data_IF_531937508331
#
_entry.id   IF_531937508331
#
_cell.length_a   1.000
_cell.length_b   1.000
_cell.length_c   1.000
_cell.angle_alpha   90.00
_cell.angle_beta   90.00
_cell.angle_gamma   90.00
#
_symmetry.space_group_name_H-M   'P 1'
#
loop_
_entity.id
_entity.type
_entity.pdbx_description
1 polymer ?
#
# COMPACT_ATOMS: atom_id res chain seq x y z
N UNK A 1 1.45 58.53 -13.52
CA UNK A 1 1.27 56.95 -14.40
C UNK A 1 1.05 56.19 -13.28
N UNK A 2 0.32 55.82 -12.86
CA UNK A 2 0.08 54.23 -12.17
C UNK A 2 0.01 53.16 -12.90
N UNK A 3 0.69 52.02 -12.54
CA UNK A 3 0.78 50.79 -12.56
C UNK A 3 -0.10 50.45 -11.31
N UNK A 4 -1.15 50.12 -11.91
CA UNK A 4 -1.84 48.95 -10.81
C UNK A 4 -1.45 47.64 -11.16
N UNK A 5 -0.61 47.23 -10.31
CA UNK A 5 -0.55 45.41 -9.88
C UNK A 5 -1.49 44.65 -9.77
N UNK A 6 -1.86 43.73 -10.47
CA UNK A 6 -2.85 42.62 -10.53
C UNK A 6 -2.68 41.80 -10.14
N UNK A 7 -2.90 41.34 -8.48
CA UNK A 7 -1.94 39.88 -8.47
C UNK A 7 -3.45 39.30 -8.51
N UNK A 8 -3.11 37.91 -9.37
CA UNK A 8 -3.65 36.81 -9.85
C UNK A 8 -3.32 35.67 -8.71
N UNK A 9 -4.27 35.77 -7.76
CA UNK A 9 -4.83 34.47 -6.74
C UNK A 9 -4.83 33.58 -7.33
N UNK A 10 -3.58 32.60 -7.49
CA UNK A 10 -3.86 31.06 -8.27
C UNK A 10 -4.76 30.31 -7.02
N UNK A 11 -5.50 29.89 -7.26
CA UNK A 11 -6.40 28.82 -6.51
C UNK A 11 -6.03 27.65 -7.01
N UNK A 12 -5.26 26.82 -6.05
CA UNK A 12 -4.84 25.40 -6.55
C UNK A 12 -5.80 25.06 -5.71
N UNK A 13 -7.03 24.81 -6.22
CA UNK A 13 -7.79 23.33 -6.35
C UNK A 13 -7.51 22.27 -6.74
N UNK A 14 -6.91 21.35 -5.61
CA UNK A 14 -6.34 20.20 -6.22
C UNK A 14 -7.33 19.47 -6.74
N UNK A 15 -7.06 19.53 -8.21
CA UNK A 15 -8.19 18.47 -8.91
C UNK A 15 -7.82 17.03 -8.47
N UNK A 16 -8.56 16.43 -8.02
CA UNK A 16 -8.73 15.21 -7.71
C UNK A 16 -9.28 14.71 -9.08
N UNK A 17 -8.63 13.71 -9.47
CA UNK A 17 -8.91 12.98 -10.38
C UNK A 17 -10.18 11.89 -10.34
N UNK A 18 -10.57 12.72 -10.73
CA UNK A 18 -12.11 11.79 -10.84
C UNK A 18 -12.75 10.56 -10.99
N UNK A 19 -11.60 10.14 -12.33
CA UNK A 19 -11.46 8.79 -12.35
C UNK A 19 -11.35 7.41 -11.64
N UNK A 20 -10.13 8.10 -10.88
CA UNK A 20 -9.84 6.95 -9.40
C UNK A 20 -10.73 6.99 -8.35
N UNK A 21 -12.46 7.70 -8.40
CA UNK A 21 -13.19 7.48 -7.40
C UNK A 21 -14.12 6.91 -7.99
N UNK A 22 -14.62 6.61 -9.45
CA UNK A 22 -15.17 6.22 -10.13
C UNK A 22 -15.53 4.71 -9.54
N UNK A 23 -17.50 4.09 -9.25
CA UNK A 23 -17.31 3.04 -8.91
C UNK A 23 -17.54 1.81 -10.07
N UNK A 24 -17.45 0.91 -10.06
CA UNK A 24 -17.42 -0.52 -11.04
C UNK A 24 -18.51 -1.19 -10.25
N UNK A 25 -19.28 -2.35 -11.21
CA UNK A 25 -20.17 -3.17 -10.73
C UNK A 25 -19.71 -4.20 -9.59
N UNK A 26 -20.37 -4.51 -8.65
CA UNK A 26 -20.26 -5.41 -7.58
C UNK A 26 -19.12 -6.95 -8.29
N UNK A 27 -19.56 -7.13 -9.32
CA UNK A 27 -18.81 -8.38 -9.83
C UNK A 27 -17.56 -7.96 -10.66
N UNK A 28 -17.02 -6.42 -10.86
CA UNK A 28 -15.33 -6.27 -11.26
C UNK A 28 -14.93 -5.84 -10.15
N UNK A 29 -15.51 -5.96 -8.92
CA UNK A 29 -14.56 -5.95 -7.87
C UNK A 29 -14.03 -6.83 -6.93
N UNK A 30 -12.58 -6.91 -7.05
CA UNK A 30 -11.92 -8.56 -6.72
C UNK A 30 -12.41 -9.46 -7.61
N UNK A 31 -12.20 -9.46 -8.74
CA UNK A 31 -13.30 -10.63 -9.71
C UNK A 31 -12.64 -12.24 -9.30
N UNK A 32 -12.25 -12.49 -8.38
CA UNK A 32 -11.56 -13.76 -8.38
C UNK A 32 -11.72 -15.00 -8.90
N UNK A 33 -13.57 -14.98 -9.36
CA UNK A 33 -14.33 -16.02 -11.02
C UNK A 33 -13.80 -15.97 -11.82
N UNK A 34 -12.49 -14.98 -11.85
CA UNK A 34 -11.65 -15.46 -13.55
C UNK A 34 -10.55 -16.17 -13.62
N UNK A 35 -10.35 -16.68 -12.71
CA UNK A 35 -9.30 -17.45 -11.85
C UNK A 35 -9.82 -18.60 -12.00
N UNK A 36 -9.00 -19.63 -12.51
CA UNK A 36 -9.19 -21.35 -12.30
C UNK A 36 -9.34 -21.38 -10.92
N UNK A 37 -10.28 -22.77 -10.89
CA UNK A 37 -10.55 -23.04 -8.82
C UNK A 37 -9.61 -23.21 -7.87
N UNK A 38 -8.82 -23.91 -8.09
CA UNK A 38 -7.19 -23.91 -7.43
C UNK A 38 -6.45 -22.35 -7.38
N UNK A 39 -6.33 -21.83 -8.34
CA UNK A 39 -5.53 -20.29 -8.18
C UNK A 39 -6.88 -18.75 -7.60
N UNK A 40 -8.17 -19.54 -7.80
CA UNK A 40 -9.37 -19.23 -6.59
C UNK A 40 -8.86 -19.41 -5.34
N UNK A 41 -8.70 -20.36 -4.70
CA UNK A 41 -8.67 -20.40 -3.15
C UNK A 41 -7.34 -19.85 -2.91
N UNK A 42 -6.36 -20.32 -3.67
CA UNK A 42 -4.99 -19.91 -3.27
C UNK A 42 -5.21 -18.07 -2.99
N UNK A 43 -5.42 -17.51 -4.22
CA UNK A 43 -6.05 -15.87 -4.19
C UNK A 43 -6.98 -15.84 -2.82
N UNK A 44 -7.73 -16.19 -2.52
CA UNK A 44 -8.43 -15.78 -1.04
C UNK A 44 -7.81 -16.09 0.23
N UNK A 45 -7.35 -17.15 0.25
CA UNK A 45 -6.28 -17.62 0.79
C UNK A 45 -5.27 -16.41 1.50
N UNK A 46 -4.40 -15.81 -0.01
CA UNK A 46 -3.52 -15.10 0.10
C UNK A 46 -3.76 -13.60 0.64
N UNK A 47 -5.27 -13.29 0.14
CA UNK A 47 -5.74 -11.96 0.59
C UNK A 47 -6.30 -11.65 1.87
N UNK A 48 -6.74 -12.99 2.11
CA UNK A 48 -6.88 -12.98 4.15
C UNK A 48 -5.82 -12.84 4.80
N UNK A 49 -4.92 -13.19 4.47
CA UNK A 49 -3.28 -13.16 4.70
C UNK A 49 -3.31 -11.66 5.06
N UNK A 50 -2.96 -11.22 3.60
CA UNK A 50 -3.00 -10.11 3.27
C UNK A 50 -3.43 -8.70 4.09
N UNK A 51 -4.80 -8.88 4.37
CA UNK A 51 -5.56 -8.04 5.19
C UNK A 51 -5.37 -8.62 6.85
N UNK A 52 -4.89 -9.62 7.47
CA UNK A 52 -4.80 -10.05 8.66
C UNK A 52 -3.52 -9.05 8.96
N UNK A 53 -3.06 -8.69 7.63
CA UNK A 53 -1.43 -7.79 8.10
C UNK A 53 -1.49 -6.22 7.70
N UNK A 54 -0.71 -5.84 7.24
CA UNK A 54 -0.57 -4.00 7.26
C UNK A 54 -1.34 -3.56 5.82
N UNK A 55 -1.38 -4.83 4.50
CA UNK A 55 -1.83 -4.60 3.84
C UNK A 55 -3.78 -4.28 3.75
N UNK A 56 -4.69 -4.64 5.02
CA UNK A 56 -5.34 -3.73 5.37
C UNK A 56 -5.55 -2.21 4.88
N UNK A 57 -4.71 -1.72 5.25
CA UNK A 57 -4.48 -0.25 5.51
C UNK A 57 -4.45 0.28 4.10
N UNK A 58 -3.73 -0.47 2.98
CA UNK A 58 -4.11 0.02 1.95
C UNK A 58 -4.88 -0.27 1.46
N UNK A 59 -5.72 -1.64 1.32
CA UNK A 59 -6.40 -2.14 0.58
C UNK A 59 -8.29 -1.26 1.07
N UNK A 60 -8.09 -0.99 1.88
CA UNK A 60 -9.32 -0.47 2.74
C UNK A 60 -9.28 0.70 3.44
N UNK A 61 -8.65 1.36 3.43
CA UNK A 61 -8.24 2.50 4.13
C UNK A 61 -7.52 3.94 3.59
N UNK A 62 -7.01 3.34 3.07
CA UNK A 62 -6.12 4.13 2.05
C UNK A 62 -4.96 4.75 2.70
N UNK A 63 -4.77 4.55 4.04
CA UNK A 63 -4.27 5.08 5.02
C UNK A 63 -2.11 4.67 4.37
N UNK A 64 -2.17 3.75 3.92
CA UNK A 64 -0.67 3.53 2.99
C UNK A 64 -1.37 3.33 1.79
N UNK A 65 -0.11 4.15 0.99
CA UNK A 65 -0.34 4.27 -0.60
C UNK A 65 0.30 2.81 -1.04
N UNK A 66 0.85 2.23 -0.74
CA UNK A 66 1.59 0.90 -0.97
C UNK A 66 1.52 0.16 0.14
N UNK A 67 1.41 -1.41 -0.22
CA UNK A 67 2.23 -2.80 0.77
C UNK A 67 2.64 -3.63 -0.16
N UNK A 68 3.67 -3.96 0.45
CA UNK A 68 4.78 -4.90 -0.05
C UNK A 68 4.75 -6.27 0.69
N UNK A 69 5.49 -7.29 0.22
CA UNK A 69 5.76 -8.24 0.63
C UNK A 69 4.53 -9.52 0.72
N UNK A 70 3.28 -9.12 0.02
CA UNK A 70 2.49 -10.07 -0.20
C UNK A 70 2.74 -11.57 -0.60
N UNK A 71 3.49 -11.63 -1.27
CA UNK A 71 4.27 -12.85 -1.57
C UNK A 71 5.46 -12.73 -1.57
N UNK A 72 6.61 -13.26 -1.96
CA UNK A 72 8.10 -13.23 -2.01
C UNK A 72 8.69 -14.77 -2.84
N UNK A 73 9.29 -14.16 -3.88
CA UNK A 73 10.23 -14.70 -4.62
C UNK A 73 11.60 -15.01 -5.03
N UNK A 74 12.52 -15.79 -4.77
CA UNK A 74 13.72 -15.68 -5.06
C UNK A 74 14.18 -17.18 -6.29
N UNK A 75 14.63 -16.30 -7.32
CA UNK A 75 14.88 -17.69 -8.42
C UNK A 75 16.52 -16.97 -9.09
N UNK A 76 17.20 -18.35 -9.48
CA UNK A 76 18.51 -17.87 -10.15
C UNK A 76 17.89 -17.08 -11.19
N UNK A 77 18.86 -15.93 -11.63
CA UNK A 77 19.11 -15.80 -12.94
C UNK A 77 19.97 -16.62 -14.15
N UNK A 78 20.44 -17.50 -13.89
CA UNK A 78 20.83 -18.22 -15.11
C UNK A 78 19.76 -19.54 -15.24
N UNK A 79 19.06 -20.09 -14.15
CA UNK A 79 17.81 -21.31 -14.12
C UNK A 79 16.58 -20.71 -14.11
N UNK A 80 15.23 -19.56 -14.45
CA UNK A 80 14.73 -18.72 -13.72
C UNK A 80 13.47 -20.11 -14.00
N UNK A 81 13.08 -20.63 -12.38
CA UNK A 81 11.65 -21.23 -12.46
C UNK A 81 10.83 -19.85 -12.09
N UNK A 82 9.99 -19.69 -12.71
CA UNK A 82 8.91 -18.44 -12.52
C UNK A 82 7.39 -18.80 -12.49
N UNK A 83 7.67 -20.39 -12.37
CA UNK A 83 5.76 -20.90 -12.32
C UNK A 83 4.91 -20.29 -11.12
N UNK A 84 5.58 -19.70 -10.30
CA UNK A 84 4.80 -19.91 -9.15
C UNK A 84 4.75 -17.96 -8.84
N UNK A 85 5.67 -17.33 -9.14
CA UNK A 85 5.74 -15.77 -9.97
C UNK A 85 4.43 -15.41 -10.58
N UNK A 86 4.49 -16.55 -11.79
CA UNK A 86 2.87 -16.37 -13.21
C UNK A 86 1.84 -16.37 -12.07
N UNK A 87 1.60 -17.35 -11.53
CA UNK A 87 0.85 -17.74 -10.53
C UNK A 87 -0.10 -16.87 -9.98
N UNK A 88 1.01 -16.23 -9.21
CA UNK A 88 0.84 -15.31 -7.95
C UNK A 88 0.33 -13.84 -9.22
N UNK A 89 1.11 -13.69 -10.16
CA UNK A 89 0.69 -12.08 -10.69
C UNK A 89 -0.74 -12.75 -11.30
N UNK A 90 -1.14 -13.86 -11.96
CA UNK A 90 -3.15 -13.91 -12.40
C UNK A 90 -3.72 -13.33 -10.90
N UNK A 91 -3.21 -14.21 -9.98
CA UNK A 91 -4.20 -14.12 -8.65
C UNK A 91 -3.92 -12.62 -8.29
N UNK A 92 -3.15 -11.53 -8.47
CA UNK A 92 -2.89 -10.06 -8.43
C UNK A 92 -3.62 -9.53 -9.23
N UNK A 93 -3.84 -9.59 -10.09
CA UNK A 93 -4.50 -9.14 -11.21
C UNK A 93 -6.05 -9.02 -11.05
N UNK A 94 -6.58 -9.99 -10.34
CA UNK A 94 -7.93 -10.50 -9.36
C UNK A 94 -7.83 -8.99 -8.27
N UNK A 95 -6.76 -8.21 -8.33
CA UNK A 95 -7.02 -7.74 -6.67
C UNK A 95 -7.37 -6.58 -7.05
N UNK A 96 -8.45 -5.96 -7.21
CA UNK A 96 -8.52 -4.40 -7.99
C UNK A 96 -10.06 -4.54 -7.82
N UNK A 97 -10.27 -3.32 -7.59
CA UNK A 97 -11.34 -2.57 -7.43
C UNK A 97 -11.59 -1.05 -8.24
N UNK A 98 -12.41 -1.24 -9.57
CA UNK A 98 -11.86 -0.35 -10.27
C UNK A 98 -10.59 -0.07 -10.44
N UNK A 99 -10.28 1.38 -11.02
CA UNK A 99 -8.74 1.89 -11.26
C UNK A 99 -8.36 2.35 -10.04
N UNK A 100 -8.63 2.15 -8.47
CA UNK A 100 -8.63 2.56 -7.57
C UNK A 100 -7.50 1.81 -6.71
N UNK A 101 -7.50 0.07 -6.80
CA UNK A 101 -6.82 -0.52 -6.46
C UNK A 101 -6.44 -1.39 -7.64
N UNK A 102 -4.73 -1.56 -7.47
CA UNK A 102 -3.59 -1.92 -8.26
C UNK A 102 -3.00 -2.85 -7.66
N UNK A 103 -2.95 -4.71 -7.77
CA UNK A 103 -1.89 -5.51 -7.56
C UNK A 103 -1.16 -6.03 -8.29
N UNK A 104 0.22 -6.17 -8.23
CA UNK A 104 1.14 -6.88 -9.52
C UNK A 104 2.36 -7.34 -8.81
N UNK A 105 3.22 -7.88 -9.11
CA UNK A 105 4.61 -8.28 -9.26
C UNK A 105 5.48 -7.27 -9.04
N UNK A 106 6.77 -6.67 -8.11
CA UNK A 106 7.64 -6.14 -8.48
C UNK A 106 9.12 -6.67 -8.36
N UNK A 107 9.88 -6.21 -9.15
CA UNK A 107 10.94 -6.90 -8.99
C UNK A 107 12.25 -5.79 -8.65
N UNK A 108 12.81 -6.34 -7.60
CA UNK A 108 14.29 -5.79 -7.28
C UNK A 108 15.23 -5.20 -7.85
N UNK A 109 15.74 -3.80 -8.34
CA UNK A 109 16.56 -3.89 -8.92
C UNK A 109 18.02 -4.45 -9.03
N UNK A 110 18.31 -4.90 -7.79
CA UNK A 110 19.42 -5.83 -7.22
C UNK A 110 19.52 -6.97 -7.26
N UNK A 111 20.36 -7.72 -7.98
CA UNK A 111 20.49 -8.91 -7.31
C UNK A 111 21.77 -9.40 -6.39
N UNK A 112 21.69 -10.87 -6.04
CA UNK A 112 22.29 -11.04 -4.93
C UNK A 112 22.76 -12.45 -4.89
N UNK A 113 23.70 -12.81 -4.16
CA UNK A 113 24.22 -13.96 -4.43
C UNK A 113 24.04 -15.28 -3.40
N UNK A 114 23.38 -16.11 -3.96
CA UNK A 114 23.31 -16.87 -2.49
C UNK A 114 24.41 -18.18 -1.93
N UNK A 115 24.47 -17.64 -0.69
CA UNK A 115 25.63 -17.92 -0.18
C UNK A 115 25.78 -19.66 -0.01
N UNK A 116 25.16 -20.47 -0.27
CA UNK A 116 25.14 -21.50 -0.32
C UNK A 116 25.02 -22.57 -1.85
N UNK A 117 24.52 -21.91 -2.57
CA UNK A 117 24.68 -22.41 -3.83
C UNK A 117 25.86 -21.31 -4.76
N UNK A 118 25.51 -20.56 -4.67
CA UNK A 118 26.66 -19.84 -4.99
C UNK A 118 26.49 -19.16 -6.20
N UNK A 119 24.66 -19.29 -6.73
CA UNK A 119 24.00 -18.82 -7.62
C UNK A 119 23.45 -17.24 -7.57
N UNK A 120 23.79 -16.79 -8.76
CA UNK A 120 23.10 -14.95 -8.91
C UNK A 120 21.62 -15.62 -9.22
N UNK A 121 20.70 -14.71 -7.80
CA UNK A 121 19.72 -14.60 -7.64
C UNK A 121 19.03 -13.47 -7.51
N UNK A 122 18.05 -13.50 -8.03
CA UNK A 122 17.11 -11.79 -8.08
C UNK A 122 15.69 -12.39 -6.96
N UNK A 123 15.49 -10.95 -6.75
CA UNK A 123 14.05 -11.13 -5.84
C UNK A 123 12.57 -10.74 -6.19
N UNK A 124 11.92 -10.79 -6.58
CA UNK A 124 10.34 -10.48 -6.60
C UNK A 124 9.29 -10.25 -5.11
N UNK A 125 8.48 -9.42 -5.78
CA UNK A 125 7.34 -9.63 -4.65
C UNK A 125 6.07 -9.01 -5.03
N UNK A 126 5.04 -9.46 -4.69
CA UNK A 126 3.62 -8.83 -4.59
C UNK A 126 3.52 -7.14 -3.97
N UNK A 127 2.98 -6.65 -4.57
CA UNK A 127 2.70 -5.44 -4.04
C UNK A 127 1.30 -5.05 -4.61
N UNK A 128 0.59 -4.22 -3.52
CA UNK A 128 -1.10 -3.96 -4.01
C UNK A 128 -0.88 -2.11 -3.82
N UNK A 129 -1.42 -1.38 -4.38
CA UNK A 129 -1.53 -0.11 -3.99
C UNK A 129 -2.88 0.27 -3.94
N UNK A 130 -3.31 1.68 -3.21
CA UNK A 130 -4.23 2.03 -3.61
C UNK A 130 -3.80 4.04 -3.87
N UNK A 131 -4.29 3.57 -5.18
CA UNK A 131 -3.92 4.73 -6.52
C UNK A 131 -4.24 6.20 -6.04
N UNK A 132 -5.16 5.97 -5.26
CA UNK A 132 -6.06 7.94 -4.28
C UNK A 132 -4.87 8.16 -3.32
N UNK A 133 -4.46 7.16 -2.54
CA UNK A 133 -3.92 7.50 -1.06
C UNK A 133 -2.25 7.77 -2.25
N UNK A 134 -1.52 7.38 -3.44
CA UNK A 134 -0.71 7.14 -3.96
C UNK A 134 -0.47 8.49 -4.49
N UNK A 135 -1.68 8.68 -5.57
CA UNK A 135 -1.70 10.42 -5.87
C UNK A 135 -1.87 11.17 -4.90
N UNK A 136 -2.43 11.11 -3.98
CA UNK A 136 -2.23 12.29 -2.58
C UNK A 136 -0.83 12.03 -2.02
N UNK A 137 -0.16 11.20 -1.61
CA UNK A 137 1.38 10.97 -1.56
C UNK A 137 1.71 11.98 -2.63
N UNK A 138 2.06 11.52 -4.04
CA UNK A 138 2.77 12.47 -5.18
C UNK A 138 2.43 14.08 -4.86
N UNK A 139 0.64 14.65 -4.54
CA UNK A 139 0.70 15.70 -4.39
C UNK A 139 1.03 16.55 -3.30
N UNK A 140 1.52 15.94 -2.36
CA UNK A 140 2.09 16.26 -0.82
C UNK A 140 3.58 16.14 -1.29
N UNK A 141 4.09 15.57 -1.95
CA UNK A 141 5.42 16.00 -2.44
C UNK A 141 5.66 16.07 -3.83
N UNK A 142 5.19 16.42 -4.31
CA UNK A 142 5.98 17.42 -5.32
C UNK A 142 7.69 17.73 -5.87
N UNK A 143 7.65 18.01 -4.87
CA UNK A 143 9.39 18.36 -4.93
C UNK A 143 9.94 17.08 -4.80
N UNK A 144 10.10 16.24 -4.74
CA UNK A 144 10.15 14.77 -4.45
C UNK A 144 9.89 14.40 -5.98
N UNK A 145 8.49 13.74 -6.43
CA UNK A 145 8.34 12.74 -7.58
C UNK A 145 8.52 13.79 -8.77
N UNK A 146 8.55 15.21 -8.90
CA UNK A 146 8.20 15.78 -10.15
C UNK A 146 9.96 15.80 -11.10
N UNK A 147 10.71 15.84 -10.07
CA UNK A 147 12.25 15.05 -10.69
C UNK A 147 12.32 14.40 -11.68
N UNK A 148 11.45 13.03 -11.37
CA UNK A 148 11.05 11.79 -11.82
C UNK A 148 10.11 11.65 -13.32
N UNK A 149 9.17 12.80 -13.47
CA UNK A 149 8.27 13.16 -14.35
C UNK A 149 6.99 12.22 -13.93
N UNK A 150 7.29 12.17 -12.42
CA UNK A 150 5.85 11.12 -12.09
C UNK A 150 5.03 12.48 -11.03
N UNK A 151 3.52 12.49 -12.02
CA UNK A 151 2.36 13.19 -11.75
C UNK A 151 1.52 12.30 -11.11
N UNK A 152 0.11 12.54 -10.73
CA UNK A 152 -1.42 12.16 -9.91
C UNK A 152 -1.51 10.79 -11.16
N UNK A 153 -1.62 10.80 -11.95
CA UNK A 153 -1.68 9.73 -13.05
C UNK A 153 -0.97 8.68 -13.87
N UNK A 154 0.71 8.93 -12.86
CA UNK A 154 1.34 8.29 -12.99
C UNK A 154 1.01 6.31 -12.86
N UNK A 155 1.15 5.75 -13.64
CA UNK A 155 0.91 4.12 -13.09
C UNK A 155 1.87 3.53 -11.47
N UNK A 156 0.83 2.94 -10.74
CA UNK A 156 2.29 2.71 -9.30
C UNK A 156 3.11 1.91 -9.84
N UNK A 157 3.25 0.94 -10.45
CA UNK A 157 4.69 0.26 -11.25
C UNK A 157 5.67 1.34 -11.26
N UNK A 158 5.24 2.15 -11.98
CA UNK A 158 6.35 3.36 -12.88
C UNK A 158 7.16 4.03 -11.73
N UNK A 159 5.83 4.53 -11.44
CA UNK A 159 6.54 4.87 -9.35
C UNK A 159 7.09 4.09 -8.80
N UNK A 160 6.91 3.05 -8.61
CA UNK A 160 7.44 2.04 -7.48
C UNK A 160 9.09 2.21 -8.61
N UNK A 161 8.97 1.37 -9.77
CA UNK A 161 10.23 1.22 -10.33
C UNK A 161 11.15 2.14 -10.37
N UNK A 162 10.76 3.74 -11.00
CA UNK A 162 11.66 4.89 -10.55
C UNK A 162 12.60 4.87 -9.45
N UNK A 163 11.88 4.63 -8.41
CA UNK A 163 12.14 4.92 -6.51
C UNK A 163 13.22 3.74 -6.89
N UNK A 164 12.55 2.69 -6.72
CA UNK A 164 13.65 1.14 -6.58
C UNK A 164 14.83 1.51 -7.28
N UNK A 165 15.04 2.22 -8.48
CA UNK A 165 16.55 2.11 -9.20
C UNK A 165 17.04 3.56 -8.90
N UNK A 166 16.80 4.60 -8.03
CA UNK A 166 17.45 5.38 -7.72
C UNK A 166 18.23 4.96 -6.85
N UNK A 167 19.13 5.76 -6.28
CA UNK A 167 20.38 5.91 -5.21
C UNK A 167 19.88 5.74 -4.00
N UNK A 168 20.63 5.41 -2.88
CA UNK A 168 20.02 4.73 -1.67
C UNK A 168 18.99 5.70 -0.51
N UNK A 169 19.34 7.08 -1.10
CA UNK A 169 18.71 8.03 0.02
C UNK A 169 17.41 8.77 -0.49
N UNK A 170 17.40 8.57 -2.03
CA UNK A 170 16.05 9.15 -2.78
C UNK A 170 14.98 7.69 -2.71
N UNK A 171 15.88 6.56 -2.63
CA UNK A 171 15.09 5.38 -2.79
C UNK A 171 14.51 4.72 -1.55
N UNK A 172 14.91 5.03 -0.19
CA UNK A 172 14.57 5.39 1.32
C UNK A 172 13.48 6.23 1.17
N UNK A 173 13.32 7.44 1.23
CA UNK A 173 12.80 8.19 0.87
C UNK A 173 11.32 8.20 0.14
N UNK A 174 11.04 7.85 -0.83
CA UNK A 174 10.03 7.28 -2.09
C UNK A 174 9.59 6.05 -1.69
N UNK A 175 10.92 5.07 -0.70
CA UNK A 175 9.40 4.30 -0.05
C UNK A 175 8.79 4.27 0.76
N UNK A 176 9.11 5.17 1.91
CA UNK A 176 8.83 5.84 2.96
C UNK A 176 6.98 6.31 2.72
N UNK A 177 7.78 7.03 1.36
CA UNK A 177 6.50 8.32 1.02
C UNK A 177 5.13 7.26 0.90
N UNK A 178 5.21 5.89 -0.43
CA UNK A 178 4.83 5.33 -0.79
C UNK A 178 4.27 4.18 0.85
N UNK A 179 4.84 3.64 1.84
CA UNK A 179 4.78 3.08 2.88
C UNK A 179 3.56 3.83 3.44
N UNK A 180 3.39 5.26 3.09
CA UNK A 180 2.54 6.03 4.65
C UNK A 180 3.14 6.72 5.50
N UNK A 181 4.29 6.62 5.67
CA UNK A 181 5.31 6.91 7.01
C UNK A 181 5.35 8.34 6.94
N UNK A 182 4.73 8.94 8.84
CA UNK A 182 5.34 10.55 8.94
C UNK A 182 6.44 11.31 8.20
N UNK A 183 6.38 11.94 7.54
CA UNK A 183 7.22 12.48 6.79
C UNK A 183 8.87 12.91 7.85
N UNK A 184 8.35 13.23 9.01
CA UNK A 184 9.93 13.18 10.17
C UNK A 184 10.47 12.02 10.58
N UNK A 185 9.88 10.78 10.23
CA UNK A 185 9.79 9.43 10.51
C UNK A 185 10.97 8.35 8.74
N UNK A 186 10.21 9.72 7.70
CA UNK A 186 10.89 9.33 6.75
C UNK A 186 12.89 9.79 6.75
N UNK A 187 12.56 11.25 6.84
CA UNK A 187 13.61 12.06 6.99
C UNK A 187 14.64 11.16 8.31
N UNK A 188 14.05 11.00 9.09
CA UNK A 188 15.36 10.37 10.01
C UNK A 188 15.53 9.27 9.75
N UNK A 189 15.05 8.10 9.20
CA UNK A 189 15.59 7.36 8.28
C UNK A 189 16.29 7.54 7.19
N UNK A 190 16.33 8.36 6.29
CA UNK A 190 17.44 9.15 5.62
C UNK A 190 18.27 8.89 5.98
N UNK A 191 18.58 10.13 6.88
CA UNK A 191 19.63 10.86 7.62
C UNK A 191 20.62 9.86 8.62
N UNK A 192 19.32 8.60 9.03
CA UNK A 192 20.19 7.63 9.83
C UNK A 192 20.87 6.67 8.20
N UNK A 193 20.25 6.49 7.42
CA UNK A 193 21.23 5.26 6.58
C UNK A 193 22.61 6.38 5.81
N UNK A 194 22.01 7.45 5.36
CA UNK A 194 23.13 8.59 4.87
C UNK A 194 24.59 8.80 5.74
N UNK A 195 23.79 9.11 7.08
CA UNK A 195 25.15 8.61 8.01
C UNK A 195 26.01 7.54 8.12
N UNK A 196 25.33 6.32 8.02
CA UNK A 196 25.25 4.69 8.26
C UNK A 196 26.48 4.50 7.56
N UNK A 197 26.33 5.35 5.84
CA UNK A 197 27.04 4.92 4.96
C UNK A 197 28.14 5.61 4.85
N UNK A 198 28.21 7.05 5.35
CA UNK A 198 29.32 7.65 5.70
C UNK A 198 30.21 7.18 6.78
N UNK A 199 30.09 6.55 7.74
CA UNK A 199 30.83 6.52 9.11
C UNK A 199 30.75 4.81 8.97
N UNK A 200 30.06 3.94 8.47
CA UNK A 200 30.33 2.63 8.56
C UNK A 200 29.06 2.02 9.82
N UNK A 201 29.10 2.95 10.69
CA UNK A 201 28.06 2.85 11.82
C UNK A 201 26.92 3.06 11.91
N UNK A 202 26.05 1.59 12.40
CA UNK A 202 24.76 1.28 12.83
C UNK A 202 24.40 2.62 13.68
N UNK A 203 23.26 3.97 13.21
CA UNK A 203 22.52 4.54 13.80
C UNK A 203 21.32 3.72 14.51
N UNK A 204 21.45 3.71 16.08
CA UNK A 204 20.79 3.40 17.21
C UNK A 204 19.07 3.95 16.56
N UNK A 205 18.28 3.12 16.75
CA UNK A 205 16.93 3.23 16.18
C UNK A 205 15.58 2.56 17.02
N UNK A 206 14.45 3.34 17.72
CA UNK A 206 13.42 2.59 17.71
C UNK A 206 12.41 2.61 16.76
N UNK A 207 11.49 2.05 17.20
CA UNK A 207 10.34 1.53 15.92
C UNK A 207 9.56 1.51 16.81
N UNK A 208 8.26 2.74 16.14
CA UNK A 208 6.59 3.09 16.36
C UNK A 208 5.62 2.16 15.15
N UNK A 209 4.91 1.43 15.90
CA UNK A 209 4.02 0.24 15.01
C UNK A 209 2.64 0.70 15.41
N UNK A 210 2.18 0.19 14.81
CA UNK A 210 0.18 0.32 14.71
C UNK A 210 -0.01 -1.20 14.36
N UNK A 211 -0.68 -1.70 15.04
CA UNK A 211 -1.58 -2.78 15.42
C UNK A 211 -2.02 -3.57 14.14
N UNK A 212 -1.71 -4.78 13.83
CA UNK A 212 -2.93 -5.24 12.48
C UNK A 212 -3.44 -6.43 13.51
N UNK A 213 -4.45 -7.31 12.75
CA UNK A 213 -5.41 -8.30 13.16
C UNK A 213 -4.21 -9.16 13.89
N UNK A 214 -3.26 -10.00 12.87
CA UNK A 214 -2.56 -11.05 13.18
C UNK A 214 -1.40 -10.78 14.31
N UNK A 215 -1.43 -9.50 14.64
CA UNK A 215 -0.21 -8.72 15.55
C UNK A 215 1.36 -9.25 14.82
N UNK A 216 2.40 -9.38 16.15
CA UNK A 216 3.18 -9.58 15.45
C UNK A 216 4.35 -9.11 15.06
N UNK A 217 5.09 -9.36 14.00
CA UNK A 217 5.87 -9.04 13.10
C UNK A 217 5.61 -8.06 11.73
N UNK A 218 4.45 -8.37 11.29
CA UNK A 218 4.00 -8.12 10.34
C UNK A 218 3.04 -6.90 10.85
N UNK A 219 3.35 -6.02 11.57
CA UNK A 219 2.98 -4.39 11.70
C UNK A 219 3.15 -3.51 11.19
N UNK A 220 2.10 -2.43 10.63
CA UNK A 220 2.70 -1.20 9.78
C UNK A 220 3.52 -0.43 11.07
N UNK A 221 4.85 -0.12 10.84
CA UNK A 221 5.74 -0.10 11.34
C UNK A 221 6.84 0.70 10.65
N UNK A 222 7.18 2.13 11.41
CA UNK A 222 9.01 2.90 10.99
C UNK A 222 9.25 3.63 12.58
N UNK A 223 10.86 3.53 11.70
CA UNK A 223 11.86 3.97 12.48
C UNK A 223 11.82 5.58 12.85
N UNK A 224 12.44 5.57 13.90
CA UNK A 224 12.18 6.62 14.91
C UNK A 224 13.34 6.88 15.35
N UNK A 225 13.75 7.98 16.82
CA UNK A 225 14.91 8.13 17.20
C UNK A 225 14.73 7.52 18.07
N UNK A 226 16.05 6.91 18.38
CA UNK A 226 15.99 6.40 20.60
C UNK A 226 15.14 7.66 21.23
N UNK A 227 14.22 7.19 22.05
CA UNK A 227 13.20 7.64 23.08
C UNK A 227 12.50 8.42 22.43
N UNK A 228 12.06 8.17 21.24
CA UNK A 228 10.92 9.23 20.29
C UNK A 228 9.89 9.11 21.81
N UNK A 229 9.32 10.33 21.66
CA UNK A 229 7.99 10.60 22.03
C UNK A 229 7.01 10.84 21.10
N UNK A 230 5.53 9.80 21.18
CA UNK A 230 4.60 9.68 20.09
C UNK A 230 3.84 11.40 19.48
N UNK A 231 4.16 12.09 18.43
CA UNK A 231 3.84 13.24 17.80
C UNK A 231 2.25 12.98 17.64
N UNK A 232 1.99 14.17 16.90
CA UNK A 232 0.39 14.35 16.49
C UNK A 232 0.16 13.37 15.52
N UNK A 233 1.10 13.21 14.17
CA UNK A 233 1.11 12.16 13.08
C UNK A 233 0.71 10.99 13.76
N UNK A 234 1.83 10.48 14.38
CA UNK A 234 1.50 9.29 14.64
C UNK A 234 0.44 8.80 15.18
N UNK A 235 -0.38 9.75 16.35
CA UNK A 235 -1.74 9.72 17.07
C UNK A 235 -2.63 9.53 15.73
N UNK A 236 -2.88 10.48 14.61
CA UNK A 236 -3.92 10.53 13.72
C UNK A 236 -3.65 9.36 12.60
N UNK A 237 -2.57 8.89 12.69
CA UNK A 237 -2.43 7.18 11.88
C UNK A 237 -2.86 6.07 12.78
N UNK A 238 -2.78 6.01 13.94
CA UNK A 238 -2.99 5.50 14.89
C UNK A 238 -4.51 5.06 14.97
N UNK A 239 -5.29 6.74 15.42
CA UNK A 239 -6.53 6.42 15.65
C UNK A 239 -7.26 5.85 14.04
N UNK A 240 -6.99 6.37 12.92
CA UNK A 240 -7.54 6.07 11.85
C UNK A 240 -7.13 4.53 11.63
N UNK A 241 -5.81 4.13 11.54
CA UNK A 241 -6.16 2.49 11.78
C UNK A 241 -6.68 1.80 13.08
N UNK A 242 -6.58 2.14 14.04
CA UNK A 242 -8.24 1.69 14.74
C UNK A 242 -9.20 1.74 14.64
N UNK A 243 -9.50 2.64 13.92
CA UNK A 243 -11.16 2.86 13.12
C UNK A 243 -11.42 1.49 12.22
N UNK A 244 -10.21 1.73 11.43
CA UNK A 244 -10.19 0.05 10.29
C UNK A 244 -10.01 -1.01 10.88
N UNK A 245 -9.31 -0.96 11.66
CA UNK A 245 -8.74 -2.48 12.53
C UNK A 245 -10.32 -2.59 13.27
N UNK A 246 -10.95 -2.29 13.89
CA UNK A 246 -12.06 -2.17 14.60
C UNK A 246 -13.46 -3.15 13.65
N UNK A 247 -13.42 -1.94 12.65
CA UNK A 247 -14.26 -2.87 11.39
C UNK A 247 -13.60 -3.73 10.64
N UNK A 248 -12.93 -4.36 10.67
CA UNK A 248 -12.13 -5.78 9.76
C UNK A 248 -12.40 -6.32 10.51
N UNK A 249 -12.18 -6.44 11.91
CA UNK A 249 -12.63 -7.36 12.64
C UNK A 249 -14.13 -7.96 13.02
N UNK A 250 -14.67 -6.76 13.24
CA UNK A 250 -16.42 -7.22 13.26
C UNK A 250 -16.76 -7.72 11.73
N UNK A 251 -16.45 -7.27 10.22
CA UNK A 251 -16.68 -7.99 9.48
C UNK A 251 -15.78 -9.54 9.16
N UNK A 252 -14.81 -9.59 9.40
CA UNK A 252 -14.18 -10.55 9.85
C UNK A 252 -14.54 -11.87 10.21
N UNK A 253 -15.83 -11.33 11.29
CA UNK A 253 -15.83 -12.35 12.33
C UNK A 253 -17.74 -13.09 11.39
N UNK A 254 -17.97 -12.00 10.78
CA UNK A 254 -19.27 -12.44 10.18
C UNK A 254 -18.79 -13.20 8.97
N UNK A 255 -18.07 -12.79 8.16
CA UNK A 255 -17.51 -13.51 6.70
C UNK A 255 -16.46 -14.51 6.57
N UNK A 256 -15.83 -14.76 7.41
CA UNK A 256 -14.49 -15.52 7.65
C UNK A 256 -14.12 -16.72 8.49
N UNK A 257 -14.84 -18.18 7.76
CA UNK A 257 -14.81 -19.72 8.34
C UNK A 257 -16.01 -20.05 8.24
N UNK A 258 -15.75 -21.32 7.90
CA UNK A 258 -17.13 -22.51 7.90
C UNK A 258 -18.29 -22.44 7.70
N UNK A 259 -18.70 -22.41 6.61
CA UNK A 259 -20.50 -22.15 6.02
C UNK A 259 -20.50 -20.40 6.05
N UNK A 260 -19.52 -19.69 6.11
CA UNK A 260 -19.53 -18.34 5.88
C UNK A 260 -18.93 -17.76 4.66
N UNK A 261 -19.81 -16.49 3.82
CA UNK A 261 -20.03 -15.80 2.56
C UNK A 261 -18.36 -15.84 1.87
N UNK A 262 -17.25 -15.82 2.88
CA UNK A 262 -15.68 -15.54 2.27
C UNK A 262 -15.52 -14.10 2.11
N UNK A 263 -14.12 -13.95 2.14
CA UNK A 263 -13.23 -12.74 2.28
C UNK A 263 -14.12 -11.77 0.83
N UNK A 264 -14.51 -12.43 -0.19
CA UNK A 264 -14.37 -11.70 -1.14
C UNK A 264 -15.94 -10.92 -1.60
N UNK A 265 -16.83 -11.55 -0.53
CA UNK A 265 -18.24 -10.87 -0.60
C UNK A 265 -17.68 -9.72 0.97
N UNK A 266 -17.20 -10.31 1.43
CA UNK A 266 -16.58 -8.90 2.65
C UNK A 266 -16.56 -7.63 2.11
N UNK A 267 -15.09 -8.19 1.55
CA UNK A 267 -14.86 -6.74 0.75
C UNK A 267 -15.62 -6.16 -0.34
N UNK A 268 -16.62 -6.95 -0.84
CA UNK A 268 -17.49 -6.41 -1.93
C UNK A 268 -18.60 -5.23 -1.25
N UNK A 269 -19.39 -6.34 0.28
CA UNK A 269 -20.15 -5.49 0.37
C UNK A 269 -19.26 -4.63 1.81
N UNK A 270 -18.18 -4.07 1.68
CA UNK A 270 -17.78 -3.05 2.53
C UNK A 270 -17.19 -1.73 1.11
N UNK A 271 -17.34 -2.56 0.29
CA UNK A 271 -17.15 -0.83 -0.84
C UNK A 271 -18.54 -0.83 -1.36
N UNK A 272 -19.46 -1.98 -1.38
CA UNK A 272 -21.46 -1.54 -2.10
C UNK A 272 -20.90 -0.11 -1.41
N UNK A 273 -21.89 0.43 -2.36
CA UNK A 273 -22.94 1.84 -2.14
C UNK A 273 -24.09 1.01 -2.12
N UNK A 274 -24.47 -0.21 -1.87
CA UNK A 274 -26.43 -0.71 -1.59
C UNK A 274 -26.99 -0.73 -2.45
N UNK A 275 -26.54 -0.48 -4.11
CA UNK A 275 -27.14 -0.67 -5.46
C UNK A 275 -26.03 -1.49 -6.32
N UNK A 276 -25.12 -1.73 -5.65
CA UNK A 276 -24.45 -3.08 -6.54
C UNK A 276 -23.22 -2.07 -6.90
N UNK A 277 -23.34 -0.94 -6.69
CA UNK A 277 -21.65 -0.21 -7.38
C UNK A 277 -20.63 -0.44 -6.10
N UNK A 278 -19.47 -0.70 -6.89
CA UNK A 278 -18.28 -1.16 -5.31
C UNK A 278 -17.37 0.28 -5.87
N UNK A 279 -16.66 1.21 -4.40
CA UNK A 279 -15.86 2.05 -4.79
C UNK A 279 -15.02 2.36 -3.34
N UNK A 280 -13.82 2.33 -3.09
CA UNK A 280 -12.98 2.12 -2.70
C UNK A 280 -13.64 3.35 -1.46
N UNK A 281 -14.13 4.51 -1.79
CA UNK A 281 -14.10 5.62 -0.95
C UNK A 281 -16.07 5.36 -0.32
N UNK A 282 -16.59 4.49 -0.64
CA UNK A 282 -17.74 4.24 -0.19
C UNK A 282 -17.19 3.32 1.30
N UNK A 283 -16.14 2.53 1.64
CA UNK A 283 -16.08 2.24 2.76
C UNK A 283 -16.13 2.86 3.70
N UNK A 284 -16.93 2.95 4.76
CA UNK A 284 -17.14 3.45 6.58
C UNK A 284 -16.60 2.34 7.34
N UNK A 285 -16.21 3.72 8.13
CA UNK A 285 -15.43 3.13 9.45
C UNK A 285 -16.18 3.58 10.61
N UNK A 286 -16.50 3.21 11.11
CA UNK A 286 -17.31 3.62 12.95
C UNK A 286 -19.09 2.35 12.82
N UNK A 287 -19.21 2.46 14.00
CA UNK A 287 -20.50 1.89 13.78
C UNK A 287 -21.78 2.70 13.60
N UNK A 288 -22.51 2.66 12.80
CA UNK A 288 -23.32 3.02 12.51
C UNK A 288 -24.59 2.61 13.84
N UNK A 289 -24.76 3.56 14.68
CA UNK A 289 -25.86 3.21 15.62
C UNK A 289 -26.90 3.42 14.57
N UNK A 290 -27.93 2.39 14.43
CA UNK A 290 -28.85 2.47 13.97
C UNK A 290 -29.75 3.10 14.98
N UNK A 291 -29.86 4.39 13.82
CA UNK A 291 -31.53 4.88 14.56
C UNK A 291 -32.74 3.95 14.59
N UNK A 292 -32.79 3.96 16.12
CA UNK A 292 -34.60 2.67 16.28
C UNK A 292 -35.30 3.88 16.11
N UNK A 293 -36.01 3.60 14.58
CA UNK A 293 -37.39 4.20 14.43
C UNK A 293 -38.84 2.57 14.88
#
# INVERSE_FOLDING_TARGET
>A
MNLQRILFSIILGGVFSPVLAQGVRRADCFPVEKLPPELRAKSEAQLLQALDTEALYTIVGGLKPMSSGIASFKFSVAQPDLRELEETRQMLATWRCGDALYADVHHFAKTFVDLKTKDEMRFAEGVIFNRIAAAAAITRHPEFFAPYGLTVSAHPLEVLMAIEYSTPGPRWRGQGYLFGFPDYAVDFFVSAGEEQEKTGQFVKRDFYSVPTFSGGERRFVWAVPVGHQERDEDRAIKQQAEKILTEYKLRRARYVGTGKPGIINMLRDWFDDGRGVCSLTNAQFGVKTKAAH
#
